data_IF_596798964245
#
_entry.id   IF_596798964245
#
_cell.length_a   1.000
_cell.length_b   1.000
_cell.length_c   1.000
_cell.angle_alpha   90.00
_cell.angle_beta   90.00
_cell.angle_gamma   90.00
#
_symmetry.space_group_name_H-M   'P 1'
#
loop_
_entity.id
_entity.type
_entity.pdbx_description
1 polymer ?
#
# COMPACT_ATOMS: atom_id res chain seq x y z
N UNK A 1 3.53 -3.28 -17.43
CA UNK A 1 2.25 -2.69 -16.26
C UNK A 1 1.84 -3.97 -16.02
N UNK A 2 1.84 -3.87 -14.35
CA UNK A 2 1.09 -4.93 -13.76
C UNK A 2 -0.59 -4.89 -13.10
N UNK A 3 -1.03 -6.06 -13.85
CA UNK A 3 -2.51 -6.27 -13.99
C UNK A 3 -3.36 -5.82 -12.09
N UNK A 4 -4.46 -5.34 -12.46
CA UNK A 4 -4.78 -4.85 -11.80
C UNK A 4 -5.27 -6.21 -10.67
N UNK A 5 -5.35 -6.85 -11.14
CA UNK A 5 -5.56 -8.33 -9.85
C UNK A 5 -4.01 -8.71 -8.82
N UNK A 6 -2.80 -8.19 -9.60
CA UNK A 6 -1.54 -8.73 -9.24
C UNK A 6 -1.15 -7.76 -8.41
N UNK A 7 -1.28 -6.16 -8.93
CA UNK A 7 -1.19 -5.18 -7.90
C UNK A 7 -2.19 -5.46 -6.55
N UNK A 8 -2.94 -5.92 -6.61
CA UNK A 8 -3.99 -6.23 -5.39
C UNK A 8 -3.54 -7.28 -4.61
N UNK A 9 -3.07 -8.38 -4.80
CA UNK A 9 -2.86 -9.36 -4.49
C UNK A 9 -1.05 -9.08 -3.45
N UNK A 10 -0.08 -8.35 -4.66
CA UNK A 10 0.78 -8.06 -4.20
C UNK A 10 0.69 -6.67 -2.78
N UNK A 11 -0.16 -5.97 -2.70
CA UNK A 11 -0.66 -4.77 -2.01
C UNK A 11 -1.23 -5.36 -0.38
N UNK A 12 -2.04 -6.59 -0.85
CA UNK A 12 -2.28 -7.93 0.37
C UNK A 12 -1.23 -8.34 0.66
N UNK A 13 -0.06 -8.62 0.15
CA UNK A 13 0.81 -9.38 0.48
C UNK A 13 1.94 -8.55 1.19
N UNK A 14 2.07 -7.07 0.71
CA UNK A 14 2.64 -6.37 1.67
C UNK A 14 2.20 -5.68 2.91
N UNK A 15 0.86 -5.74 3.00
CA UNK A 15 0.17 -5.18 3.80
C UNK A 15 0.63 -6.31 5.20
N UNK A 16 0.22 -7.51 4.65
CA UNK A 16 0.62 -8.71 6.03
C UNK A 16 2.00 -8.55 6.28
N UNK A 17 3.20 -8.14 5.69
CA UNK A 17 3.93 -8.44 5.95
C UNK A 17 4.89 -7.17 7.02
N UNK A 18 3.77 -6.16 6.99
CA UNK A 18 3.82 -4.85 7.42
C UNK A 18 3.37 -4.91 8.90
N UNK A 19 2.21 -5.70 8.85
CA UNK A 19 1.69 -5.98 10.56
C UNK A 19 1.81 -6.97 11.34
N UNK A 20 1.48 -7.08 12.65
CA UNK A 20 1.49 -8.35 13.51
C UNK A 20 0.30 -9.35 13.35
N UNK A 21 0.30 -10.25 13.73
CA UNK A 21 -0.80 -11.20 13.67
C UNK A 21 -2.31 -10.18 14.18
N UNK A 22 -1.82 -9.81 15.36
CA UNK A 22 -3.05 -8.90 15.79
C UNK A 22 -3.62 -7.57 14.82
N UNK A 23 -2.99 -7.21 13.49
CA UNK A 23 -3.64 -6.31 12.67
C UNK A 23 -2.60 -4.99 12.76
N UNK A 24 -1.34 -5.09 14.55
CA UNK A 24 -1.25 -3.45 14.16
C UNK A 24 0.62 -3.47 13.44
N UNK A 25 0.86 -1.81 13.45
CA UNK A 25 1.98 -2.19 12.35
C UNK A 25 3.45 -2.90 13.27
N UNK A 26 4.43 -3.54 12.90
CA UNK A 26 4.58 -4.85 13.44
C UNK A 26 6.52 -3.69 13.41
N UNK A 27 6.56 -3.18 14.60
CA UNK A 27 7.62 -1.67 15.18
C UNK A 27 8.45 -2.93 15.61
N UNK A 28 8.81 -4.36 15.91
CA UNK A 28 9.73 -5.10 16.75
C UNK A 28 10.50 -5.23 15.41
N UNK A 29 9.33 -5.72 14.13
CA UNK A 29 10.51 -6.55 13.06
C UNK A 29 10.81 -4.77 12.43
N UNK A 30 10.83 -4.20 12.19
CA UNK A 30 10.75 -2.61 11.60
C UNK A 30 11.54 -1.68 12.56
N UNK A 31 12.08 -1.88 13.42
CA UNK A 31 12.90 -1.26 14.54
C UNK A 31 14.43 -0.68 13.44
N UNK A 32 14.81 -0.98 12.66
CA UNK A 32 16.08 -0.41 11.61
C UNK A 32 14.97 0.53 10.39
N UNK A 33 14.95 1.87 10.18
CA UNK A 33 14.35 2.65 9.39
C UNK A 33 14.95 2.17 8.32
N UNK A 34 16.32 1.69 7.48
CA UNK A 34 15.98 0.92 6.50
C UNK A 34 15.79 0.08 5.78
N UNK A 35 14.95 -1.13 6.82
CA UNK A 35 13.77 -1.92 6.19
C UNK A 35 12.21 -1.08 6.02
N UNK A 36 12.41 0.02 6.85
CA UNK A 36 10.81 0.55 6.20
C UNK A 36 10.96 0.71 4.88
N UNK A 37 12.61 2.07 4.95
CA UNK A 37 12.80 2.40 3.07
C UNK A 37 13.12 1.52 2.39
N UNK A 38 12.86 0.29 2.68
CA UNK A 38 13.15 -1.05 1.28
C UNK A 38 11.59 -1.31 1.44
N UNK A 39 10.25 -1.25 2.17
CA UNK A 39 8.78 -1.76 1.50
C UNK A 39 8.92 -0.39 1.34
N UNK A 40 9.02 1.14 1.73
CA UNK A 40 8.48 2.30 1.01
C UNK A 40 8.80 2.01 -0.50
N UNK A 41 10.38 1.50 -0.53
CA UNK A 41 10.31 1.90 -2.34
C UNK A 41 10.20 0.79 -3.14
N UNK A 42 9.50 -0.51 -2.48
CA UNK A 42 8.84 -1.32 -3.16
C UNK A 42 7.14 -1.21 -3.43
N UNK A 43 7.18 0.09 -2.25
CA UNK A 43 5.36 0.23 -2.79
C UNK A 43 5.27 0.91 -3.85
N UNK A 44 6.24 2.05 -3.66
CA UNK A 44 6.30 3.05 -4.67
C UNK A 44 6.30 2.50 -6.04
N UNK A 45 7.27 1.55 -6.38
CA UNK A 45 7.49 0.83 -7.44
C UNK A 45 6.40 -0.05 -8.16
N UNK A 46 5.53 -0.90 -7.02
CA UNK A 46 4.09 -1.04 -7.12
C UNK A 46 3.24 0.29 -7.79
N UNK A 47 3.38 0.94 -7.18
CA UNK A 47 2.26 1.84 -7.51
C UNK A 47 2.49 2.93 -8.88
N UNK A 48 3.50 2.60 -9.61
CA UNK A 48 4.18 3.56 -10.75
C UNK A 48 4.05 2.75 -11.88
N UNK A 49 4.02 1.12 -11.68
CA UNK A 49 3.76 0.04 -12.42
C UNK A 49 2.26 -0.86 -12.32
N UNK A 50 1.69 0.07 -11.68
CA UNK A 50 0.06 -0.53 -11.69
C UNK A 50 -0.55 -0.35 -12.71
N UNK A 51 -1.68 -1.16 -13.75
CA UNK A 51 -2.33 -1.19 -14.59
C UNK A 51 -3.18 0.50 -14.21
N UNK A 52 -3.95 0.38 -12.87
CA UNK A 52 -4.96 1.70 -12.63
C UNK A 52 -3.95 2.70 -12.23
N UNK A 53 -4.61 3.83 -12.32
CA UNK A 53 -4.26 5.14 -11.81
C UNK A 53 -4.43 5.20 -10.83
N UNK A 54 -2.83 5.37 -9.88
CA UNK A 54 -2.71 5.02 -8.31
C UNK A 54 -1.52 6.59 -7.97
N UNK A 55 -1.55 7.57 -8.73
CA UNK A 55 -0.75 8.73 -9.27
C UNK A 55 -1.30 9.77 -7.86
N UNK A 56 -2.67 9.59 -7.19
CA UNK A 56 -3.14 10.25 -6.55
C UNK A 56 -2.17 9.68 -5.44
N UNK A 57 -2.40 8.45 -5.12
CA UNK A 57 -1.39 7.66 -3.58
C UNK A 57 -0.07 9.04 -3.63
N UNK A 58 0.49 8.58 -4.88
CA UNK A 58 2.21 9.01 -4.88
C UNK A 58 2.36 10.41 -4.40
N UNK A 59 1.51 11.23 -4.80
CA UNK A 59 1.00 12.70 -4.72
C UNK A 59 0.50 12.78 -3.33
N UNK A 60 0.32 11.93 -2.69
CA UNK A 60 0.01 12.29 -1.34
C UNK A 60 1.08 12.16 -0.05
N UNK A 61 2.05 10.73 -0.59
CA UNK A 61 3.19 10.63 -0.08
C UNK A 61 4.23 11.41 -0.14
N UNK A 62 4.30 11.66 -1.39
CA UNK A 62 5.51 13.05 -1.40
C UNK A 62 5.11 14.60 -0.74
N UNK A 63 3.95 14.58 -0.29
CA UNK A 63 3.61 15.81 0.52
C UNK A 63 3.14 15.19 2.04
N UNK A 64 3.31 14.16 2.43
CA UNK A 64 2.76 13.44 3.63
C UNK A 64 4.62 13.98 4.21
N UNK A 65 4.50 14.79 5.33
CA UNK A 65 6.21 14.53 6.10
C UNK A 65 6.30 13.36 7.01
N UNK A 66 5.11 12.66 7.27
CA UNK A 66 5.82 11.44 8.20
C UNK A 66 6.05 10.08 7.28
N UNK A 67 5.76 10.92 5.91
CA UNK A 67 6.43 9.67 4.90
C UNK A 67 8.21 9.75 4.89
N UNK A 68 8.66 10.72 5.19
CA UNK A 68 9.89 11.32 4.72
C UNK A 68 11.03 11.11 6.32
N UNK A 69 10.10 11.59 7.07
CA UNK A 69 10.71 11.45 8.72
C UNK A 69 12.15 10.06 8.89
N UNK A 70 13.04 10.42 9.71
CA UNK A 70 13.54 9.66 10.33
C UNK A 70 13.35 8.62 11.52
N UNK A 71 11.69 9.20 11.94
CA UNK A 71 11.17 8.27 13.08
C UNK A 71 11.15 7.14 12.76
N UNK A 72 11.28 5.69 12.90
CA UNK A 72 10.64 4.67 12.23
C UNK A 72 9.45 4.37 12.60
N UNK A 73 8.83 4.81 13.50
CA UNK A 73 7.62 4.58 14.29
C UNK A 73 6.46 5.35 13.79
N UNK A 74 6.84 6.45 13.30
CA UNK A 74 5.83 7.50 12.33
C UNK A 74 6.06 6.72 10.96
N UNK A 75 7.28 6.23 10.38
CA UNK A 75 7.33 6.38 9.14
C UNK A 75 6.47 4.92 8.58
N UNK A 76 6.84 4.06 9.79
CA UNK A 76 6.04 2.72 9.50
C UNK A 76 4.53 2.87 9.26
N UNK A 77 4.20 3.49 10.42
CA UNK A 77 2.49 3.75 10.33
C UNK A 77 2.51 4.41 9.25
N UNK A 78 2.88 5.34 8.18
CA UNK A 78 2.33 6.05 6.97
C UNK A 78 2.40 5.14 6.36
N UNK A 79 3.43 4.12 6.12
CA UNK A 79 3.52 3.28 4.93
C UNK A 79 2.17 2.99 5.39
N UNK A 80 2.17 1.61 6.74
CA UNK A 80 0.94 0.99 6.44
C UNK A 80 -0.41 1.51 6.16
N UNK A 81 -0.57 2.92 6.45
CA UNK A 81 -2.00 3.75 6.18
C UNK A 81 -2.28 3.76 4.50
N UNK A 82 -1.03 4.54 4.21
CA UNK A 82 -1.00 3.98 2.65
C UNK A 82 -1.11 3.11 2.05
N UNK A 83 -1.14 2.08 2.13
CA UNK A 83 -0.95 0.60 1.90
C UNK A 83 -2.11 0.18 1.85
N UNK A 84 -2.90 0.27 2.69
CA UNK A 84 -4.29 0.09 3.22
C UNK A 84 -5.29 1.02 2.55
N UNK A 85 -4.79 2.44 2.02
CA UNK A 85 -6.04 3.08 0.67
C UNK A 85 -5.38 2.66 -0.19
N UNK A 86 -4.45 2.20 -0.62
CA UNK A 86 -4.04 1.47 -1.99
C UNK A 86 -5.29 0.44 -1.91
N UNK A 87 -5.29 -0.21 -1.23
CA UNK A 87 -5.69 -1.90 -1.07
C UNK A 87 -7.46 -1.54 -1.05
N UNK A 88 -8.07 -0.50 -0.61
CA UNK A 88 -9.28 -0.48 -0.35
C UNK A 88 -9.55 0.58 -2.05
N UNK A 89 -8.88 1.02 -2.35
CA UNK A 89 -9.02 1.70 -4.08
C UNK A 89 -9.08 0.83 -4.87
N UNK A 90 -8.48 -0.29 -4.81
CA UNK A 90 -8.86 -1.50 -5.84
C UNK A 90 -9.80 -2.06 -5.51
N UNK A 91 -10.36 -2.25 -3.95
CA UNK A 91 -11.49 -3.41 -3.70
C UNK A 91 -12.62 -2.44 -4.28
N UNK A 92 -12.85 -1.07 -4.22
CA UNK A 92 -13.80 -0.28 -4.65
C UNK A 92 -13.99 -0.22 -6.36
N UNK A 93 -12.94 -0.30 -6.75
CA UNK A 93 -12.60 0.15 -8.59
C UNK A 93 -13.50 -1.15 -9.11
N UNK A 94 -13.33 -2.16 -8.57
CA UNK A 94 -14.19 -3.36 -8.54
C UNK A 94 -15.43 -3.09 -7.76
N UNK A 95 -16.61 -2.46 -8.58
CA UNK A 95 -17.92 -2.71 -7.87
C UNK A 95 -18.46 -3.96 -8.79
N UNK A 96 -19.03 -4.02 -8.33
CA UNK A 96 -20.39 -5.62 -8.05
C UNK A 96 -19.96 -6.22 -9.26
N UNK A 97 -19.26 -7.41 -9.86
CA UNK A 97 -19.59 -8.05 -11.05
C UNK A 97 -20.89 -7.96 -11.59
N UNK A 98 -20.88 -6.83 -12.77
CA UNK A 98 -22.51 -6.87 -13.41
C UNK A 98 -22.70 -8.59 -13.40
N UNK A 99 -23.43 -9.02 -12.53
CA UNK A 99 -23.97 -10.31 -13.55
C UNK A 99 -25.01 -9.63 -14.51
N UNK A 100 -24.39 -10.24 -15.34
CA UNK A 100 -24.90 -9.59 -16.83
C UNK A 100 -26.50 -10.21 -16.91
N UNK A 101 -27.81 -9.44 -16.46
CA UNK A 101 -28.78 -10.25 -16.94
C UNK A 101 -29.09 -8.39 -18.18
N UNK A 102 -29.06 -9.17 -19.22
CA UNK A 102 -29.34 -8.98 -20.61
C UNK A 102 -31.08 -9.28 -19.79
N UNK A 103 -32.28 -8.49 -20.13
CA UNK A 103 -33.51 -8.03 -20.18
C UNK A 103 -34.41 -7.02 -20.47
#
# INVERSE_FOLDING_TARGET
>A
MISSHTTQSLLSVLLHDLLTTSGEPNYARFRPVELINARYNHFLDLLIHAEDDLSIIVSLLEKDPDCRTSDPIRKLQALVDYVRIASALYNMNRGPQMVSTLH
#
